data_IF_613640894985
#
_entry.id   IF_613640894985
#
_cell.length_a   1.000
_cell.length_b   1.000
_cell.length_c   1.000
_cell.angle_alpha   90.00
_cell.angle_beta   90.00
_cell.angle_gamma   90.00
#
_symmetry.space_group_name_H-M   'P 1'
#
loop_
_entity.id
_entity.type
_entity.pdbx_description
1 polymer ?
#
# COMPACT_ATOMS: atom_id res chain seq x y z
N UNK A 1 18.64 36.37 28.54
CA UNK A 1 17.51 34.63 28.49
C UNK A 1 17.78 33.68 27.91
N UNK A 2 18.58 33.09 28.85
CA UNK A 2 18.83 31.75 28.46
C UNK A 2 17.90 30.52 27.78
N UNK A 3 16.57 30.71 28.80
CA UNK A 3 16.03 29.52 28.05
C UNK A 3 15.82 29.76 26.32
N UNK A 4 15.57 30.73 26.28
CA UNK A 4 14.97 31.19 24.75
C UNK A 4 16.09 31.09 23.84
N UNK A 5 17.14 31.12 24.03
CA UNK A 5 18.30 30.59 23.61
C UNK A 5 18.70 29.23 23.31
N UNK A 6 18.40 28.39 23.95
CA UNK A 6 18.04 26.80 24.08
C UNK A 6 17.59 26.36 23.19
N UNK A 7 15.90 26.76 23.49
CA UNK A 7 15.08 26.35 22.66
C UNK A 7 14.92 26.91 20.99
N UNK A 8 15.59 27.46 21.35
CA UNK A 8 16.19 28.30 19.32
C UNK A 8 17.28 27.66 19.29
N UNK A 9 18.18 26.88 19.94
CA UNK A 9 19.23 26.62 19.66
C UNK A 9 18.74 25.06 18.49
N UNK A 10 17.76 24.43 19.61
CA UNK A 10 16.81 23.09 19.72
C UNK A 10 16.36 22.81 18.56
N UNK A 11 15.58 23.70 18.19
CA UNK A 11 14.58 24.17 17.15
C UNK A 11 15.56 24.22 16.07
N UNK A 12 16.70 25.19 16.01
CA UNK A 12 17.25 25.18 14.78
C UNK A 12 18.09 24.00 14.37
N UNK A 13 18.57 22.90 15.12
CA UNK A 13 18.92 21.37 15.47
C UNK A 13 17.79 20.82 14.76
N UNK A 14 16.43 20.73 15.21
CA UNK A 14 15.47 19.87 14.75
C UNK A 14 15.42 20.17 13.01
N UNK A 15 15.31 21.71 13.08
CA UNK A 15 15.31 21.93 11.32
C UNK A 15 16.27 22.14 10.26
N UNK A 16 17.54 21.95 10.63
CA UNK A 16 18.78 21.85 9.90
C UNK A 16 19.18 20.55 9.78
N UNK A 17 18.77 19.28 10.26
CA UNK A 17 19.59 18.10 10.66
C UNK A 17 19.04 17.36 9.04
N UNK A 18 20.48 17.15 8.92
CA UNK A 18 20.10 16.59 7.38
C UNK A 18 18.72 15.58 7.56
N UNK A 19 18.40 15.33 6.29
CA UNK A 19 17.58 14.39 5.82
C UNK A 19 17.93 12.74 6.09
N UNK A 20 17.37 12.19 6.73
CA UNK A 20 17.50 10.89 6.33
C UNK A 20 17.49 10.20 5.25
N UNK A 21 18.63 10.00 4.39
CA UNK A 21 18.52 9.87 3.38
C UNK A 21 17.63 8.29 2.89
N UNK A 22 16.53 9.02 2.02
CA UNK A 22 15.68 8.74 1.01
C UNK A 22 16.13 7.62 0.44
N UNK A 23 15.74 6.26 0.73
CA UNK A 23 16.81 5.35 -0.17
C UNK A 23 16.41 5.91 -1.55
N UNK A 24 17.29 5.37 -2.24
CA UNK A 24 17.57 5.68 -4.21
C UNK A 24 16.02 5.05 -4.36
N UNK A 25 15.76 3.57 -4.06
CA UNK A 25 14.83 2.59 -3.55
C UNK A 25 13.63 3.03 -3.48
N UNK A 26 12.98 4.17 -3.14
CA UNK A 26 11.71 4.43 -2.07
C UNK A 26 10.75 4.07 -3.03
N UNK A 27 10.98 4.65 -4.71
CA UNK A 27 9.74 5.13 -5.56
C UNK A 27 9.38 3.30 -5.92
N UNK A 28 10.97 2.85 -6.23
CA UNK A 28 10.60 1.30 -6.72
C UNK A 28 9.94 0.27 -5.77
N UNK A 29 10.31 0.39 -4.38
CA UNK A 29 9.52 -0.64 -3.57
C UNK A 29 7.67 0.18 -3.62
N UNK A 30 8.05 1.11 -3.38
CA UNK A 30 6.33 1.56 -3.36
C UNK A 30 5.83 1.17 -4.95
N UNK A 31 6.24 0.91 -5.62
CA UNK A 31 5.87 0.21 -6.93
C UNK A 31 5.60 -1.12 -6.79
N UNK A 32 6.72 -1.56 -6.57
CA UNK A 32 6.77 -2.80 -5.93
C UNK A 32 5.57 -3.84 -5.01
N UNK A 33 5.52 -2.41 -3.94
CA UNK A 33 4.66 -3.26 -3.00
C UNK A 33 2.86 -3.31 -3.59
N UNK A 34 2.87 -2.10 -4.62
CA UNK A 34 1.11 -2.13 -5.28
C UNK A 34 1.46 -3.62 -5.99
N UNK A 35 2.57 -3.86 -6.71
CA UNK A 35 2.34 -4.88 -7.71
C UNK A 35 2.36 -5.96 -6.93
N UNK A 36 3.07 -6.02 -5.50
CA UNK A 36 2.43 -7.38 -4.58
C UNK A 36 0.86 -7.40 -3.91
N UNK A 37 0.48 -6.11 -4.05
CA UNK A 37 -1.00 -6.10 -3.67
C UNK A 37 -2.26 -6.52 -4.79
N UNK A 38 -1.15 -6.23 -5.58
CA UNK A 38 -2.17 -7.06 -7.03
C UNK A 38 -2.00 -8.55 -7.38
N UNK A 39 -0.94 -9.24 -7.16
CA UNK A 39 -1.00 -10.67 -6.94
C UNK A 39 -1.65 -11.00 -5.73
N UNK A 40 -1.68 -10.70 -4.40
CA UNK A 40 -2.57 -10.95 -3.33
C UNK A 40 -4.05 -10.71 -3.80
N UNK A 41 -4.19 -9.69 -4.58
CA UNK A 41 -6.08 -9.55 -5.18
C UNK A 41 -5.97 -10.50 -6.25
N UNK A 42 -5.74 -11.22 -7.08
CA UNK A 42 -5.83 -12.25 -8.05
C UNK A 42 -5.79 -13.20 -7.48
N UNK A 43 -4.83 -13.86 -6.17
CA UNK A 43 -5.07 -14.99 -4.98
C UNK A 43 -6.61 -15.37 -4.51
N UNK A 44 -6.85 -14.13 -3.89
CA UNK A 44 -8.13 -14.08 -3.64
C UNK A 44 -9.07 -14.21 -4.72
N UNK A 45 -9.16 -13.34 -5.70
CA UNK A 45 -10.07 -13.53 -6.87
C UNK A 45 -10.18 -15.11 -7.24
N UNK A 46 -9.17 -15.92 -7.29
CA UNK A 46 -9.23 -17.56 -7.48
C UNK A 46 -9.86 -18.23 -6.40
N UNK A 47 -9.56 -18.11 -5.21
CA UNK A 47 -9.91 -18.88 -3.77
C UNK A 47 -11.23 -18.52 -4.00
N UNK A 48 -12.11 -16.89 -3.92
CA UNK A 48 -12.98 -16.88 -4.24
C UNK A 48 -14.10 -17.65 -5.29
N UNK A 49 -13.12 -17.70 -6.34
CA UNK A 49 -13.95 -18.45 -7.86
C UNK A 49 -14.28 -20.18 -7.43
N UNK A 50 -13.02 -20.66 -6.71
CA UNK A 50 -13.14 -22.08 -6.17
C UNK A 50 -14.21 -22.15 -5.59
N UNK A 51 -14.36 -21.18 -4.13
CA UNK A 51 -15.70 -21.36 -3.35
C UNK A 51 -16.80 -21.56 -3.59
N UNK A 52 -17.02 -20.18 -5.00
CA UNK A 52 -18.40 -19.96 -5.42
C UNK A 52 -18.71 -21.35 -6.12
N UNK A 53 -17.65 -21.95 -7.01
CA UNK A 53 -18.12 -23.22 -7.14
C UNK A 53 -18.30 -24.62 -6.26
N UNK A 54 -17.61 -24.38 -5.23
CA UNK A 54 -18.06 -25.32 -4.49
C UNK A 54 -19.74 -25.17 -3.73
N UNK A 55 -20.14 -24.05 -3.78
CA UNK A 55 -21.60 -23.22 -3.43
C UNK A 55 -22.31 -23.82 -4.79
N UNK A 56 -21.73 -23.68 -6.01
CA UNK A 56 -22.53 -24.00 -7.25
C UNK A 56 -22.97 -25.47 -7.46
N UNK A 57 -21.87 -26.28 -7.23
CA UNK A 57 -21.87 -27.60 -7.56
C UNK A 57 -22.18 -28.22 -6.20
N UNK A 58 -22.56 -27.96 -5.19
CA UNK A 58 -23.06 -28.56 -3.78
C UNK A 58 -21.92 -29.81 -3.09
N UNK A 59 -20.97 -29.31 -4.12
CA UNK A 59 -19.67 -30.13 -2.98
C UNK A 59 -18.83 -29.95 -2.40
N UNK A 60 -18.91 -29.98 -1.31
CA UNK A 60 -18.57 -29.16 -0.28
C UNK A 60 -17.67 -30.31 0.84
N UNK A 61 -17.42 -31.56 0.07
CA UNK A 61 -16.61 -32.35 1.03
C UNK A 61 -16.94 -32.75 1.67
N UNK A 62 -16.50 -33.77 3.06
CA UNK A 62 -16.71 -34.52 4.22
C UNK A 62 -16.54 -33.62 5.19
N UNK A 63 -15.72 -32.67 5.26
CA UNK A 63 -15.61 -31.69 6.94
C UNK A 63 -16.45 -30.53 6.54
N UNK A 64 -16.88 -29.42 5.51
CA UNK A 64 -17.45 -28.41 5.19
C UNK A 64 -18.78 -28.43 5.04
N UNK A 65 -19.93 -27.53 5.56
CA UNK A 65 -21.08 -27.23 5.57
C UNK A 65 -21.56 -26.19 4.79
N UNK A 66 -22.55 -25.98 4.29
CA UNK A 66 -22.59 -25.02 2.90
C UNK A 66 -22.57 -23.80 4.00
N UNK A 67 -23.11 -23.22 5.20
CA UNK A 67 -22.65 -22.26 5.91
C UNK A 67 -21.27 -21.62 6.31
N UNK A 68 -20.44 -22.80 6.37
CA UNK A 68 -19.26 -22.68 6.44
C UNK A 68 -18.60 -22.29 5.04
N UNK A 69 -18.88 -22.67 3.88
CA UNK A 69 -18.28 -22.25 2.16
C UNK A 69 -18.71 -20.48 2.13
N UNK A 70 -19.98 -20.29 2.73
CA UNK A 70 -20.34 -19.18 2.52
C UNK A 70 -20.00 -17.84 3.33
N UNK A 71 -19.74 -18.79 4.86
CA UNK A 71 -18.80 -17.62 5.63
C UNK A 71 -16.98 -17.20 4.79
N UNK A 72 -16.80 -18.50 4.55
CA UNK A 72 -15.21 -18.07 4.12
C UNK A 72 -15.26 -17.05 2.78
N UNK A 73 -16.51 -17.27 1.87
CA UNK A 73 -16.78 -16.62 0.58
C UNK A 73 -16.47 -15.23 1.27
N UNK A 74 -17.83 -14.98 2.12
CA UNK A 74 -17.87 -13.20 2.64
C UNK A 74 -16.25 -12.96 3.37
N UNK A 75 -15.52 -13.61 4.11
CA UNK A 75 -14.36 -13.81 4.35
C UNK A 75 -13.38 -13.39 3.31
N UNK A 76 -13.33 -14.21 2.12
CA UNK A 76 -12.05 -13.42 1.45
C UNK A 76 -12.79 -12.59 0.66
N UNK A 77 -13.99 -11.79 -0.01
CA UNK A 77 -14.62 -10.99 -0.32
C UNK A 77 -14.05 -9.77 0.63
N UNK A 78 -14.22 -10.08 1.34
CA UNK A 78 -14.16 -8.38 2.57
C UNK A 78 -12.54 -8.21 2.31
N UNK A 79 -11.49 -9.25 2.53
CA UNK A 79 -10.15 -9.37 2.54
C UNK A 79 -9.81 -8.73 1.35
N UNK A 80 -10.47 -9.17 -0.03
CA UNK A 80 -10.08 -8.26 -1.28
C UNK A 80 -10.68 -6.95 -1.51
N UNK A 81 -11.61 -6.88 -0.87
CA UNK A 81 -12.21 -5.30 -0.90
C UNK A 81 -10.99 -4.14 -0.09
N UNK A 82 -10.75 -4.90 1.34
CA UNK A 82 -9.87 -4.21 1.56
C UNK A 82 -8.39 -3.84 0.61
N UNK A 83 -7.90 -5.09 0.46
CA UNK A 83 -6.58 -4.80 -0.18
C UNK A 83 -6.77 -3.68 -1.71
N UNK A 84 -8.26 -3.84 -2.44
CA UNK A 84 -8.63 -2.89 -3.39
C UNK A 84 -8.30 -1.77 -2.98
N UNK A 85 -9.00 -1.34 -1.93
CA UNK A 85 -8.88 -0.06 -1.31
C UNK A 85 -7.46 0.61 -1.33
N UNK A 86 -6.66 -0.24 -0.22
CA UNK A 86 -5.53 -0.28 -0.40
C UNK A 86 -4.55 -0.16 -1.42
N UNK A 87 -4.74 -0.54 -2.49
CA UNK A 87 -4.04 -0.42 -3.71
C UNK A 87 -4.63 1.12 -4.53
N UNK A 88 -5.79 1.58 -4.12
CA UNK A 88 -6.45 2.30 -4.90
C UNK A 88 -5.79 3.67 -4.05
N UNK A 89 -5.62 4.03 -2.79
CA UNK A 89 -5.16 4.78 -1.69
C UNK A 89 -3.35 5.00 -2.00
N UNK A 90 -2.95 3.58 -2.00
CA UNK A 90 -1.41 3.72 -2.63
C UNK A 90 -0.92 4.26 -3.99
N UNK A 91 -2.05 4.11 -5.46
CA UNK A 91 -1.13 4.88 -6.40
C UNK A 91 -1.96 6.36 -6.38
N UNK A 92 -3.00 6.58 -5.43
CA UNK A 92 -3.19 7.97 -4.99
C UNK A 92 -1.71 8.49 -4.14
N UNK A 93 -1.36 7.87 -3.36
CA UNK A 93 -0.21 8.73 -2.64
C UNK A 93 1.26 8.50 -3.54
N UNK A 94 1.35 7.50 -4.75
CA UNK A 94 2.04 8.03 -5.75
C UNK A 94 1.89 8.48 -6.58
N UNK A 95 0.40 9.27 -7.34
CA UNK A 95 -0.56 10.04 -8.01
C UNK A 95 0.38 9.27 -9.44
N UNK A 96 -0.12 7.47 -9.47
CA UNK A 96 -0.30 7.28 -10.54
C UNK A 96 -2.25 6.84 -10.98
N UNK A 97 -2.12 7.06 -11.96
CA UNK A 97 -3.52 6.92 -12.87
C UNK A 97 -3.49 5.53 -13.38
N UNK A 98 -4.80 4.93 -12.92
CA UNK A 98 -4.91 3.43 -13.49
C UNK A 98 -4.74 3.10 -15.01
N UNK A 99 -4.22 3.84 -15.64
CA UNK A 99 -3.94 3.71 -17.33
C UNK A 99 -2.41 3.10 -17.65
N UNK A 100 -1.69 3.47 -15.95
CA UNK A 100 -0.18 3.29 -16.21
C UNK A 100 0.05 1.99 -15.64
N UNK A 101 0.50 1.82 -16.27
CA UNK A 101 1.53 0.13 -16.13
C UNK A 101 2.81 0.46 -15.15
N UNK A 102 2.87 -0.36 -13.89
CA UNK A 102 3.00 -0.45 -12.18
C UNK A 102 4.68 -0.42 -12.60
N UNK A 103 5.20 -1.47 -13.89
CA UNK A 103 6.12 -2.10 -14.79
C UNK A 103 7.13 -1.20 -14.75
N UNK A 104 6.59 -0.35 -15.56
CA UNK A 104 7.02 0.85 -16.89
C UNK A 104 7.60 1.97 -15.77
N UNK A 105 7.13 1.96 -14.42
CA UNK A 105 7.20 2.66 -13.44
C UNK A 105 8.80 2.61 -12.44
N UNK A 106 9.13 1.54 -12.74
CA UNK A 106 9.77 1.38 -12.03
C UNK A 106 11.14 2.04 -12.23
N UNK A 107 12.31 2.77 -11.56
CA UNK A 107 13.34 3.37 -12.53
C UNK A 107 13.11 4.80 -12.91
N UNK A 108 11.75 4.83 -12.25
CA UNK A 108 11.30 6.27 -12.72
C UNK A 108 11.34 7.72 -12.00
N UNK A 109 12.22 8.33 -12.49
CA UNK A 109 13.13 9.46 -11.43
C UNK A 109 12.17 10.78 -11.01
N UNK A 110 10.97 10.99 -11.91
CA UNK A 110 9.99 11.78 -11.55
C UNK A 110 9.25 11.40 -9.82
N UNK A 111 8.68 9.72 -10.27
CA UNK A 111 8.29 9.39 -8.83
C UNK A 111 9.21 9.89 -7.80
N UNK A 112 10.57 9.07 -7.93
CA UNK A 112 11.18 9.24 -6.63
C UNK A 112 11.53 10.69 -6.38
N UNK A 113 11.28 12.12 -6.95
CA UNK A 113 11.28 13.32 -7.06
C UNK A 113 10.07 13.74 -6.06
N UNK A 114 8.72 12.97 -6.20
CA UNK A 114 7.57 13.72 -5.93
C UNK A 114 8.01 12.59 -4.79
N UNK A 115 7.84 11.81 -4.36
CA UNK A 115 8.12 11.03 -2.98
C UNK A 115 9.46 11.98 -1.98
N UNK A 116 10.04 12.46 -2.25
CA UNK A 116 11.21 13.09 -2.10
C UNK A 116 10.43 14.20 -1.47
N UNK A 117 10.41 15.11 -2.83
CA UNK A 117 9.35 16.21 -2.36
C UNK A 117 8.16 16.34 -1.16
N UNK A 118 7.48 15.64 -1.31
CA UNK A 118 6.62 15.06 -0.10
C UNK A 118 7.14 14.96 1.35
N UNK A 119 8.48 13.79 1.46
CA UNK A 119 8.43 13.51 2.56
C UNK A 119 9.19 15.19 3.02
N UNK A 120 10.02 15.63 2.55
CA UNK A 120 10.41 17.36 2.84
C UNK A 120 8.89 17.69 3.36
N UNK A 121 7.86 18.73 2.27
CA UNK A 121 6.95 18.84 2.52
C UNK A 121 6.12 18.57 3.78
N UNK A 122 6.13 17.32 4.48
CA UNK A 122 5.51 16.47 5.74
C UNK A 122 6.80 17.21 6.49
N UNK A 123 8.04 17.07 6.57
CA UNK A 123 8.64 17.73 7.24
C UNK A 123 8.11 19.15 7.77
N UNK A 124 8.51 19.69 6.57
CA UNK A 124 7.85 21.38 7.29
C UNK A 124 6.75 21.69 7.51
N UNK A 125 6.02 20.59 7.91
CA UNK A 125 4.72 20.85 8.74
C UNK A 125 4.32 20.75 9.80
N UNK A 126 5.13 19.31 10.28
CA UNK A 126 5.81 18.69 11.59
C UNK A 126 6.98 19.55 12.56
#
# INVERSE_FOLDING_TARGET
MPLLEKEWKDQVMAQTKPLARQSKNIANNAVKEIMVLYTARNAFAGDLGELDQKLISGDYGDDMLVEDVLSACLAVAKKQKAIEDTIKTKKKKLGVRDQANLRDLIGNKFLQLILNARALKQRLRD
#
